data_IF_294853999364
#
_entry.id   IF_294853999364
#
_cell.length_a   1.000
_cell.length_b   1.000
_cell.length_c   1.000
_cell.angle_alpha   90.00
_cell.angle_beta   90.00
_cell.angle_gamma   90.00
#
_symmetry.space_group_name_H-M   'P 1'
#
loop_
_entity.id
_entity.type
_entity.pdbx_description
1 polymer ?
#
# COMPACT_ATOMS: atom_id res chain seq x y z
N UNK A 1 -12.35 2.02 12.32
CA UNK A 1 -12.74 1.98 11.41
C UNK A 1 -12.13 2.08 10.84
N UNK A 2 -12.52 0.67 9.25
CA UNK A 2 -11.71 0.24 8.42
C UNK A 2 -11.89 1.35 7.11
N UNK A 3 -11.13 1.79 6.48
CA UNK A 3 -11.65 2.75 4.96
C UNK A 3 -10.79 1.58 4.41
N UNK A 4 -11.79 1.20 3.48
CA UNK A 4 -11.17 0.36 2.25
C UNK A 4 -11.61 1.72 0.58
N UNK A 5 -11.01 1.71 -0.36
CA UNK A 5 -10.96 2.47 -1.47
C UNK A 5 -11.18 1.32 -2.59
N UNK A 6 -11.72 1.97 -3.63
CA UNK A 6 -11.55 0.93 -5.02
C UNK A 6 -11.29 1.81 -6.03
N UNK A 7 -10.83 1.89 -7.15
CA UNK A 7 -10.62 2.74 -8.16
C UNK A 7 -11.70 2.36 -8.92
N UNK A 8 -12.59 2.59 -9.67
CA UNK A 8 -13.25 2.15 -10.44
C UNK A 8 -12.98 2.88 -12.10
N UNK A 9 -13.33 1.73 -13.13
CA UNK A 9 -12.43 1.53 -13.98
C UNK A 9 -11.26 1.31 -14.74
N UNK A 10 -10.56 0.95 -13.69
CA UNK A 10 -9.17 0.51 -13.78
C UNK A 10 -8.23 -0.74 -12.68
N UNK A 11 -8.92 -0.93 -11.86
CA UNK A 11 -8.69 -1.66 -10.61
C UNK A 11 -9.02 -3.16 -10.77
N UNK A 12 -9.00 -3.23 -12.34
CA UNK A 12 -9.34 -4.51 -12.67
C UNK A 12 -8.79 -4.80 -13.90
N UNK A 13 -8.52 -6.32 -14.54
CA UNK A 13 -7.86 -6.57 -15.62
C UNK A 13 -8.74 -6.09 -17.02
N UNK A 14 -9.76 -5.93 -17.21
CA UNK A 14 -10.41 -5.68 -18.40
C UNK A 14 -10.70 -3.69 -18.28
N UNK A 15 -10.78 -3.59 -17.06
CA UNK A 15 -10.68 -1.97 -16.68
C UNK A 15 -9.89 -1.50 -17.23
N UNK A 16 -8.73 -1.68 -16.90
CA UNK A 16 -7.21 -0.94 -16.71
C UNK A 16 -6.92 -1.08 -17.93
N UNK A 17 -7.27 -2.44 -18.96
CA UNK A 17 -7.34 -2.50 -20.56
C UNK A 17 -8.08 -1.35 -21.29
N UNK A 18 -9.32 -1.43 -20.66
CA UNK A 18 -10.40 0.04 -21.28
C UNK A 18 -9.51 1.27 -21.31
N UNK A 19 -9.06 1.65 -19.98
CA UNK A 19 -8.28 2.69 -19.93
C UNK A 19 -7.04 3.04 -20.44
N UNK A 20 -6.25 2.14 -20.74
CA UNK A 20 -5.22 2.42 -21.20
C UNK A 20 -5.32 2.56 -22.89
N UNK A 21 -6.24 1.72 -23.65
CA UNK A 21 -6.50 1.65 -24.83
C UNK A 21 -7.64 3.30 -24.87
N UNK A 22 -8.13 3.70 -24.19
CA UNK A 22 -8.81 5.25 -24.16
C UNK A 22 -8.06 6.68 -24.38
N UNK A 23 -6.44 6.02 -23.74
CA UNK A 23 -5.62 6.83 -23.49
C UNK A 23 -4.00 6.64 -24.41
N UNK A 24 -5.05 5.99 -25.29
CA UNK A 24 -3.73 5.78 -26.72
C UNK A 24 -2.38 5.03 -25.94
N UNK A 25 -2.98 4.53 -24.50
CA UNK A 25 -0.97 3.79 -24.09
C UNK A 25 -2.04 2.10 -24.52
N UNK A 26 -0.46 1.79 -24.97
CA UNK A 26 -0.77 0.57 -25.20
C UNK A 26 -0.17 -0.61 -24.46
N UNK A 27 -1.22 -1.57 -24.01
CA UNK A 27 -0.92 -2.62 -23.08
C UNK A 27 0.14 -3.11 -22.27
N UNK A 28 1.10 -3.12 -23.52
CA UNK A 28 2.06 -3.58 -23.11
C UNK A 28 3.64 -2.64 -22.46
N UNK A 29 3.24 -1.37 -22.53
CA UNK A 29 3.54 0.01 -21.68
C UNK A 29 3.01 0.09 -20.82
N UNK A 30 2.44 -1.06 -19.85
CA UNK A 30 1.83 -0.70 -18.44
C UNK A 30 2.52 -0.51 -17.36
N UNK A 31 3.82 -0.99 -17.47
CA UNK A 31 5.14 -0.63 -16.31
C UNK A 31 5.28 0.54 -16.28
N UNK A 32 5.41 1.29 -17.72
CA UNK A 32 6.28 2.59 -17.84
C UNK A 32 4.62 3.49 -17.10
N UNK A 33 3.43 3.24 -17.45
CA UNK A 33 2.30 3.86 -16.52
C UNK A 33 1.96 3.52 -15.31
N UNK A 34 2.48 2.41 -14.78
CA UNK A 34 2.15 2.65 -13.67
C UNK A 34 3.38 2.84 -12.48
N UNK A 35 4.75 2.43 -12.88
CA UNK A 35 5.89 2.96 -12.36
C UNK A 35 5.51 4.41 -12.16
N UNK A 36 5.76 5.33 -12.27
CA UNK A 36 5.26 6.70 -11.42
C UNK A 36 4.15 6.61 -10.55
N UNK A 37 2.99 6.23 -10.47
CA UNK A 37 2.16 6.28 -9.86
C UNK A 37 2.81 5.24 -8.56
N UNK A 38 3.42 4.16 -8.73
CA UNK A 38 3.56 3.13 -7.53
C UNK A 38 5.05 4.52 -6.80
N UNK A 39 5.61 5.01 -7.36
CA UNK A 39 6.98 5.19 -6.96
C UNK A 39 6.02 6.70 -5.90
N UNK A 40 4.93 7.56 -6.27
CA UNK A 40 4.17 7.86 -5.62
C UNK A 40 3.63 7.47 -4.29
N UNK A 41 3.22 6.60 -4.43
CA UNK A 41 2.61 5.70 -2.83
C UNK A 41 3.67 5.39 -2.25
N UNK A 42 4.88 4.97 -2.91
CA UNK A 42 6.08 4.69 -2.31
C UNK A 42 6.82 5.95 -1.37
N UNK A 43 7.05 6.76 -2.02
CA UNK A 43 7.41 8.06 -2.08
C UNK A 43 6.29 8.58 -0.55
N UNK A 44 5.29 8.76 -0.67
CA UNK A 44 4.28 9.34 0.51
C UNK A 44 4.35 8.58 1.86
N UNK A 45 4.30 6.95 1.49
CA UNK A 45 4.25 5.96 2.75
C UNK A 45 5.55 5.92 3.67
N UNK A 46 6.48 6.43 2.43
CA UNK A 46 7.88 6.35 3.23
C UNK A 46 8.39 8.06 4.03
N UNK A 47 7.61 9.17 3.60
CA UNK A 47 7.10 10.29 4.08
C UNK A 47 6.27 10.33 5.73
N UNK A 48 5.48 9.66 5.73
CA UNK A 48 4.70 9.10 6.53
C UNK A 48 5.42 8.46 7.91
N UNK A 49 6.17 7.07 7.11
CA UNK A 49 7.11 6.71 8.05
C UNK A 49 8.29 8.07 9.01
N UNK A 50 9.17 8.69 8.27
CA UNK A 50 9.53 9.61 8.54
C UNK A 50 9.05 10.48 9.48
N UNK A 51 7.91 11.05 8.99
CA UNK A 51 7.60 11.86 9.60
C UNK A 51 6.43 11.68 11.26
N UNK A 52 6.58 9.98 11.21
CA UNK A 52 6.16 9.66 12.38
C UNK A 52 7.20 9.10 13.21
N UNK A 53 8.26 8.54 12.74
CA UNK A 53 9.35 7.69 13.45
C UNK A 53 9.02 6.76 13.55
N UNK A 54 8.15 6.29 12.37
CA UNK A 54 8.07 4.40 12.31
C UNK A 54 8.70 3.86 11.36
N UNK A 55 8.89 2.71 11.90
CA UNK A 55 9.76 1.42 10.49
C UNK A 55 8.78 0.95 9.99
N UNK A 56 9.21 1.10 8.25
CA UNK A 56 8.26 0.20 7.49
C UNK A 56 8.25 -1.48 7.86
N UNK A 57 7.22 -2.06 8.04
CA UNK A 57 7.87 -3.55 8.12
C UNK A 57 7.38 -4.32 7.19
N UNK A 58 8.67 -5.20 6.10
CA UNK A 58 8.02 -6.10 4.54
C UNK A 58 7.44 -7.46 5.33
N UNK A 59 6.29 -7.50 5.12
CA UNK A 59 6.21 -8.86 5.55
C UNK A 59 6.17 -9.52 4.00
N UNK A 60 6.82 -10.64 4.46
CA UNK A 60 7.29 -11.84 2.88
C UNK A 60 6.34 -12.85 3.10
N UNK A 61 5.41 -13.09 4.02
CA UNK A 61 4.15 -14.30 4.07
C UNK A 61 3.26 -13.54 4.16
N UNK A 62 2.14 -13.52 3.60
CA UNK A 62 0.84 -12.99 3.85
C UNK A 62 -0.07 -14.21 4.89
N UNK A 63 0.22 -15.13 5.05
CA UNK A 63 -0.43 -15.59 6.38
C UNK A 63 0.77 -16.38 7.32
N UNK A 64 1.48 -15.70 7.22
CA UNK A 64 2.83 -16.01 7.95
C UNK A 64 1.88 -16.07 9.70
N UNK A 65 1.00 -14.70 10.33
CA UNK A 65 0.84 -14.09 11.36
C UNK A 65 -0.59 -13.06 11.10
N UNK A 66 -1.15 -13.38 11.92
CA UNK A 66 -2.41 -12.44 11.67
C UNK A 66 -2.12 -11.05 12.36
N UNK A 67 -2.44 -10.24 11.50
CA UNK A 67 -1.46 -8.38 11.96
C UNK A 67 -2.37 -7.97 13.08
N UNK A 68 -3.25 -8.45 13.45
CA UNK A 68 -3.86 -7.36 14.49
C UNK A 68 -3.14 -8.09 15.93
N UNK A 69 -2.51 -9.31 15.82
CA UNK A 69 -1.65 -10.24 17.08
C UNK A 69 -0.41 -9.16 16.77
N UNK A 70 -0.12 -9.23 15.27
CA UNK A 70 1.31 -7.95 15.72
C UNK A 70 1.53 -6.76 15.95
N UNK A 71 0.53 -5.99 15.54
CA UNK A 71 -0.39 -4.35 16.44
C UNK A 71 -0.02 -4.52 17.76
N UNK A 72 -0.89 -5.52 18.42
CA UNK A 72 -0.87 -6.06 20.17
C UNK A 72 0.45 -5.97 20.79
N UNK A 73 1.43 -6.65 20.15
CA UNK A 73 2.41 -6.61 20.87
C UNK A 73 2.86 -5.69 20.62
N UNK A 74 3.27 -4.54 19.66
CA UNK A 74 3.72 -3.76 19.62
C UNK A 74 3.10 -2.71 20.45
N UNK A 75 1.91 -2.26 20.67
CA UNK A 75 1.35 -1.40 21.54
C UNK A 75 1.97 -1.92 23.10
N UNK A 76 2.15 -3.12 23.33
CA UNK A 76 2.52 -3.66 24.57
C UNK A 76 4.05 -3.07 24.16
N UNK A 77 4.34 -3.26 23.58
CA UNK A 77 5.82 -3.09 24.00
C UNK A 77 6.24 -1.25 23.91
N UNK A 78 5.52 -0.49 22.93
CA UNK A 78 5.86 1.13 22.95
C UNK A 78 4.84 1.75 23.99
N UNK A 79 3.82 0.90 24.32
CA UNK A 79 2.72 1.51 25.11
C UNK A 79 2.02 2.83 24.16
N UNK A 80 2.34 2.82 22.85
CA UNK A 80 1.42 3.73 21.90
C UNK A 80 0.01 2.91 21.71
N UNK A 81 -0.84 3.75 22.17
CA UNK A 81 -2.31 3.41 21.65
C UNK A 81 -3.58 4.47 20.74
N UNK A 82 -2.53 5.75 20.66
CA UNK A 82 -2.85 6.62 19.99
C UNK A 82 -2.23 6.91 18.65
N UNK A 83 -2.76 7.49 17.69
CA UNK A 83 -1.87 7.91 16.13
C UNK A 83 -1.57 6.82 15.33
N UNK A 84 -0.63 6.75 14.72
CA UNK A 84 -0.51 6.23 13.30
C UNK A 84 0.64 4.81 14.36
N UNK A 85 0.42 3.45 14.41
CA UNK A 85 1.27 2.51 15.13
C UNK A 85 2.02 1.89 14.30
N UNK A 86 1.59 1.52 13.51
CA UNK A 86 2.67 0.64 12.39
C UNK A 86 2.33 1.06 11.40
N UNK A 87 3.49 0.38 9.85
CA UNK A 87 2.77 0.66 8.35
C UNK A 87 3.44 -0.76 8.31
N UNK A 88 3.19 -2.05 7.69
CA UNK A 88 3.02 -2.82 7.18
C UNK A 88 3.13 -2.50 5.76
N UNK A 89 4.23 -3.46 4.46
CA UNK A 89 4.67 -3.27 3.39
C UNK A 89 4.72 -4.77 2.97
N UNK A 90 3.33 -5.54 2.54
CA UNK A 90 2.78 -6.74 1.57
C UNK A 90 3.39 -6.54 0.39
N UNK A 91 4.14 -7.33 -0.21
CA UNK A 91 3.98 -7.88 -1.70
C UNK A 91 3.36 -9.15 -2.17
#
# INVERSE_FOLDING_TARGET
MIIQGYIPGWSYAEGITSYLKANNIRIFDFVDFSQPLTEQVRANARRISYENGIEIEFIRKLHAFRKDDRIQEIIQKTGKSEELIHIFSAM
#
